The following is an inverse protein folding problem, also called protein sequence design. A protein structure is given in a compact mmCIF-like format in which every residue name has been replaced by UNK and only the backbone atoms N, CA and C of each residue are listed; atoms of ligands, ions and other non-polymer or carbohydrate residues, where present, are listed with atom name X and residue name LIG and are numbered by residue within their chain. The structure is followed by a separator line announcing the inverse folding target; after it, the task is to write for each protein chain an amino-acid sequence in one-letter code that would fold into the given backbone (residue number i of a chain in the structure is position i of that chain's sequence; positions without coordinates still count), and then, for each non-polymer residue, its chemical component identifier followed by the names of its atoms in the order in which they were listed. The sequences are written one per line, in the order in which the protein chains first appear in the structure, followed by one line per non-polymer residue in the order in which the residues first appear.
data_IF_931709567997
#
_entry.id   IF_931709567997
#
_cell.length_a   1.000
_cell.length_b   1.000
_cell.length_c   1.000
_cell.angle_alpha   90.00
_cell.angle_beta   90.00
_cell.angle_gamma   90.00
#
_symmetry.space_group_name_H-M   'P 1'
#
loop_
_entity.id
_entity.type
_entity.pdbx_description
1 polymer ?
#
# COMPACT_ATOMS: atom_id res chain seq x y z
N UNK A 1 -23.48 2.36 28.82
CA UNK A 1 -22.25 2.37 27.35
C UNK A 1 -23.13 1.40 26.88
N UNK A 2 -23.17 1.77 25.11
CA UNK A 2 -23.65 1.36 23.95
C UNK A 2 -22.06 0.18 23.71
N UNK A 3 -22.77 -1.20 23.92
CA UNK A 3 -21.71 -2.01 23.49
C UNK A 3 -21.65 -1.92 21.77
N UNK A 4 -20.10 -1.48 21.36
CA UNK A 4 -19.72 -0.85 20.21
C UNK A 4 -19.60 -2.26 19.10
N UNK A 5 -19.96 -3.78 19.72
CA UNK A 5 -19.59 -4.86 18.75
C UNK A 5 -20.73 -5.19 18.29
N UNK A 6 -22.32 -4.91 19.01
CA UNK A 6 -24.12 -5.01 18.65
C UNK A 6 -23.98 -3.88 16.96
N UNK A 7 -23.28 -2.99 17.13
CA UNK A 7 -23.55 -1.87 16.39
C UNK A 7 -22.27 -2.34 15.03
N UNK A 8 -21.71 -3.22 15.01
CA UNK A 8 -21.04 -3.32 13.71
C UNK A 8 -21.70 -3.86 12.16
N UNK A 9 -21.29 -4.56 11.76
CA UNK A 9 -21.79 -4.93 10.22
C UNK A 9 -22.24 -6.48 10.27
N UNK A 10 -23.70 -6.84 10.41
CA UNK A 10 -23.71 -8.43 10.94
C UNK A 10 -23.37 -9.83 9.92
N UNK A 11 -22.46 -10.08 10.00
CA UNK A 11 -22.17 -11.27 8.99
C UNK A 11 -23.07 -12.48 9.41
N UNK A 12 -24.08 -13.05 7.71
CA UNK A 12 -24.82 -14.38 7.78
C UNK A 12 -23.74 -14.83 7.48
N UNK A 13 -23.74 -16.59 7.84
CA UNK A 13 -22.91 -17.65 7.43
C UNK A 13 -23.10 -17.87 5.96
N UNK A 14 -24.04 -17.46 5.13
CA UNK A 14 -24.40 -17.98 3.89
C UNK A 14 -24.00 -16.79 2.95
N UNK A 15 -23.44 -15.35 3.28
CA UNK A 15 -22.91 -14.31 2.61
C UNK A 15 -21.65 -14.56 2.14
N UNK A 16 -21.01 -15.06 2.55
CA UNK A 16 -18.96 -15.00 2.37
C UNK A 16 -18.98 -16.39 2.49
N UNK A 17 -17.81 -17.02 1.51
CA UNK A 17 -17.53 -18.23 1.77
C UNK A 17 -16.35 -18.17 2.70
N UNK A 18 -15.86 -17.41 3.54
CA UNK A 18 -15.22 -17.52 4.44
C UNK A 18 -14.56 -16.29 4.84
N UNK A 19 -14.48 -16.71 6.39
CA UNK A 19 -14.91 -15.25 7.14
C UNK A 19 -13.00 -14.73 7.33
N UNK A 20 -11.69 -15.85 6.82
CA UNK A 20 -10.60 -14.95 6.63
C UNK A 20 -10.77 -14.33 5.50
N UNK A 21 -11.41 -14.41 4.46
CA UNK A 21 -11.71 -13.57 3.24
C UNK A 21 -12.25 -12.57 3.09
N UNK A 22 -13.45 -12.70 4.11
CA UNK A 22 -14.18 -11.31 4.23
C UNK A 22 -13.40 -10.43 4.98
N UNK A 23 -12.50 -11.07 5.80
CA UNK A 23 -11.63 -10.17 6.89
C UNK A 23 -10.53 -9.45 5.43
N UNK A 24 -9.58 -10.72 5.17
CA UNK A 24 -8.76 -9.75 3.71
C UNK A 24 -9.40 -8.75 3.08
N UNK A 25 -10.32 -9.28 2.10
CA UNK A 25 -10.93 -7.96 1.59
C UNK A 25 -10.95 -6.81 2.09
N UNK A 26 -12.05 -7.26 3.61
CA UNK A 26 -12.42 -5.31 3.94
C UNK A 26 -11.29 -4.96 4.45
N UNK A 27 -10.29 -5.22 4.77
CA UNK A 27 -9.13 -4.42 5.22
C UNK A 27 -8.29 -4.72 4.04
N UNK A 28 -8.53 -4.83 2.95
CA UNK A 28 -7.88 -4.02 1.48
C UNK A 28 -8.79 -3.11 1.18
N UNK A 29 -10.09 -2.96 1.19
CA UNK A 29 -11.40 -2.23 0.88
C UNK A 29 -10.88 -0.99 2.02
N UNK A 30 -10.74 -1.21 2.89
CA UNK A 30 -10.54 -0.21 4.00
C UNK A 30 -9.22 0.45 3.71
N UNK A 31 -7.86 -0.09 2.98
CA UNK A 31 -6.80 0.70 2.61
C UNK A 31 -6.96 1.70 1.27
N UNK A 32 -7.63 1.35 0.36
CA UNK A 32 -8.37 2.30 -0.20
C UNK A 32 -9.07 3.52 0.04
N UNK A 33 -10.14 3.15 0.91
CA UNK A 33 -10.72 4.09 1.04
C UNK A 33 -9.88 5.24 1.98
N UNK A 34 -8.76 4.67 2.77
CA UNK A 34 -7.71 5.59 3.45
C UNK A 34 -6.84 6.61 2.49
N UNK A 35 -6.44 5.67 0.94
CA UNK A 35 -5.72 6.24 0.20
C UNK A 35 -7.15 7.09 -0.90
N UNK A 36 -8.21 7.79 -0.31
CA UNK A 36 -9.15 8.49 -0.72
C UNK A 36 -10.30 7.88 -2.16
N UNK A 37 -10.39 6.39 -2.29
CA UNK A 37 -11.14 5.93 -2.72
C UNK A 37 -12.35 6.44 -2.59
N UNK A 38 -13.32 6.96 -3.08
CA UNK A 38 -14.77 6.70 -2.92
C UNK A 38 -15.67 5.58 -2.17
N UNK A 39 -16.64 5.71 -1.67
CA UNK A 39 -17.48 5.03 -1.02
C UNK A 39 -18.04 4.08 -2.18
N UNK A 40 -18.37 3.19 -2.41
CA UNK A 40 -19.04 2.12 -3.12
C UNK A 40 -20.71 2.50 -2.90
N UNK A 41 -21.44 3.33 -1.89
CA UNK A 41 -22.58 3.26 -1.96
C UNK A 41 -23.11 4.28 -0.08
N UNK A 42 -24.17 4.40 0.12
CA UNK A 42 -24.36 5.08 1.53
C UNK A 42 -23.91 4.26 2.63
N UNK A 43 -22.99 4.63 3.38
CA UNK A 43 -22.92 3.70 4.74
C UNK A 43 -23.24 4.39 5.71
N UNK A 44 -23.76 4.18 7.14
CA UNK A 44 -24.10 4.33 8.32
C UNK A 44 -23.16 4.32 9.30
N UNK A 45 -21.68 3.91 8.71
CA UNK A 45 -20.23 4.11 9.40
C UNK A 45 -19.20 5.28 9.00
N UNK A 46 -19.04 5.82 9.94
CA UNK A 46 -17.93 6.67 9.63
C UNK A 46 -16.18 6.26 9.58
N UNK A 47 -15.62 5.16 10.17
CA UNK A 47 -14.60 4.64 10.19
C UNK A 47 -14.26 3.48 8.77
N UNK A 48 -13.44 3.68 8.18
CA UNK A 48 -13.08 3.57 7.17
C UNK A 48 -12.89 1.64 6.96
N UNK A 49 -12.56 0.88 8.22
CA UNK A 49 -12.55 -0.37 8.11
C UNK A 49 -14.05 -0.64 8.50
N UNK A 50 -14.93 -0.12 9.11
CA UNK A 50 -16.28 -0.31 8.87
C UNK A 50 -17.28 -0.18 8.11
N UNK A 51 -16.86 0.94 7.53
CA UNK A 51 -17.30 0.94 5.65
C UNK A 51 -17.12 -0.18 4.93
N UNK A 52 -15.78 -0.45 5.07
CA UNK A 52 -14.89 -1.57 4.17
C UNK A 52 -15.84 -3.15 4.63
N UNK A 53 -16.28 -3.18 5.54
CA UNK A 53 -16.72 -4.73 5.90
C UNK A 53 -18.00 -3.94 5.55
N UNK A 54 -18.86 -3.35 6.12
CA UNK A 54 -19.90 -2.85 5.31
C UNK A 54 -20.16 -3.37 3.58
N UNK A 55 -19.35 -2.68 2.98
CA UNK A 55 -19.87 -2.78 1.75
C UNK A 55 -19.37 -4.36 0.76
N UNK A 56 -18.52 -5.22 1.47
CA UNK A 56 -18.05 -6.27 1.12
C UNK A 56 -18.98 -7.02 1.70
N UNK A 57 -19.67 -7.17 2.70
CA UNK A 57 -21.02 -7.97 3.31
C UNK A 57 -22.42 -7.61 2.55
N UNK A 58 -22.43 -6.26 1.83
CA UNK A 58 -23.18 -5.53 0.78
C UNK A 58 -22.95 -6.28 -0.96
N UNK A 59 -22.42 -7.05 -1.28
CA UNK A 59 -21.53 -7.48 -2.01
C UNK A 59 -20.97 -6.23 -2.89
N UNK A 60 -20.86 -5.02 -2.82
CA UNK A 60 -20.69 -3.88 -3.37
C UNK A 60 -19.14 -3.90 -3.38
N UNK A 61 -18.15 -4.45 -3.30
CA UNK A 61 -16.92 -4.75 -3.55
C UNK A 61 -16.09 -5.73 -4.34
N UNK A 62 -16.10 -5.89 -5.68
CA UNK A 62 -16.01 -6.40 -6.41
C UNK A 62 -14.32 -7.31 -6.14
N UNK A 63 -14.35 -8.17 -5.71
CA UNK A 63 -12.81 -8.97 -5.87
C UNK A 63 -12.86 -9.92 -7.10
N UNK A 64 -11.38 -10.42 -6.99
CA UNK A 64 -11.44 -11.36 -8.44
C UNK A 64 -11.21 -12.81 -7.12
N UNK A 65 -11.79 -14.14 -7.89
CA UNK A 65 -11.21 -15.37 -7.22
C UNK A 65 -10.96 -16.41 -8.25
N UNK A 66 -9.85 -17.81 -8.03
CA UNK A 66 -10.13 -18.34 -8.87
C UNK A 66 -9.22 -18.17 -9.87
N UNK A 67 -9.18 -18.62 -10.94
CA UNK A 67 -8.21 -18.37 -11.99
C UNK A 67 -8.05 -17.02 -12.87
N UNK A 68 -8.71 -16.36 -12.26
CA UNK A 68 -9.12 -14.77 -12.71
C UNK A 68 -8.09 -13.87 -11.55
N UNK A 69 -8.22 -13.94 -10.47
CA UNK A 69 -6.90 -14.09 -9.55
C UNK A 69 -6.15 -14.39 -9.48
N UNK A 70 -5.46 -15.43 -9.79
CA UNK A 70 -4.20 -15.76 -10.19
C UNK A 70 -3.55 -15.29 -12.02
N UNK A 71 -4.47 -14.95 -12.88
CA UNK A 71 -4.02 -14.40 -14.23
C UNK A 71 -3.95 -13.19 -13.52
N UNK A 72 -4.21 -12.24 -12.97
CA UNK A 72 -4.25 -10.96 -12.45
C UNK A 72 -2.91 -10.61 -11.23
N UNK A 73 -3.00 -11.34 -10.66
CA UNK A 73 -1.49 -11.61 -9.60
C UNK A 73 0.01 -11.93 -10.75
N UNK A 74 0.01 -12.81 -11.78
CA UNK A 74 0.86 -12.70 -12.98
C UNK A 74 1.03 -11.58 -13.43
N UNK A 75 0.05 -10.83 -13.88
CA UNK A 75 0.10 -10.26 -14.60
C UNK A 75 1.27 -8.63 -13.69
N UNK A 76 0.31 -8.50 -12.66
CA UNK A 76 0.56 -7.22 -11.42
C UNK A 76 2.61 -7.59 -11.06
N UNK A 77 2.60 -8.98 -10.84
CA UNK A 77 3.99 -9.02 -10.94
C UNK A 77 4.96 -8.60 -12.44
N UNK A 78 4.46 -9.06 -13.38
CA UNK A 78 4.98 -8.85 -14.87
C UNK A 78 5.51 -7.06 -14.76
N UNK A 79 4.11 -6.58 -14.46
CA UNK A 79 3.96 -5.13 -14.79
C UNK A 79 5.10 -4.38 -13.42
N UNK A 80 5.48 -4.88 -12.22
CA UNK A 80 6.68 -4.07 -11.51
C UNK A 80 7.61 -4.65 -11.55
N UNK A 81 7.97 -5.72 -12.15
CA UNK A 81 9.17 -5.99 -12.48
C UNK A 81 9.64 -4.77 -14.00
N UNK A 82 8.76 -4.97 -14.68
CA UNK A 82 9.35 -3.59 -15.81
C UNK A 82 9.33 -2.55 -15.47
N UNK A 83 8.87 -2.27 -14.12
CA UNK A 83 9.01 -0.52 -13.97
C UNK A 83 10.42 -0.63 -13.41
N UNK A 84 10.69 -1.60 -12.14
CA UNK A 84 11.66 -1.77 -11.44
C UNK A 84 13.08 -1.61 -12.56
N UNK A 85 13.10 -2.74 -13.53
CA UNK A 85 13.94 -2.75 -14.74
C UNK A 85 14.21 -1.33 -15.37
N UNK A 86 12.97 -0.46 -15.90
CA UNK A 86 13.18 0.87 -16.42
C UNK A 86 13.58 2.05 -15.46
N UNK A 87 13.38 1.85 -14.12
CA UNK A 87 14.48 2.66 -12.67
C UNK A 87 15.75 2.23 -12.97
N UNK A 88 16.06 1.40 -13.00
CA UNK A 88 17.50 0.50 -12.77
C UNK A 88 18.30 0.95 -13.63
N UNK A 89 18.10 1.04 -15.15
CA UNK A 89 18.01 1.62 -16.50
C UNK A 89 18.76 3.30 -16.38
N UNK A 90 17.81 3.70 -15.64
CA UNK A 90 17.83 5.23 -15.83
C UNK A 90 18.47 5.98 -14.70
N UNK A 91 18.60 5.26 -13.76
CA UNK A 91 19.75 5.38 -12.36
C UNK A 91 21.19 5.38 -13.04
N UNK A 92 21.37 4.41 -13.91
CA UNK A 92 23.10 4.02 -14.28
C UNK A 92 23.51 5.03 -14.79
N UNK A 93 22.68 6.27 -15.64
CA UNK A 93 23.43 7.57 -16.36
C UNK A 93 23.57 8.40 -15.72
N UNK A 94 22.51 8.64 -14.71
CA UNK A 94 22.30 9.80 -13.98
C UNK A 94 23.37 9.81 -13.09
N UNK A 95 23.65 8.50 -12.43
CA UNK A 95 24.73 8.07 -11.48
C UNK A 95 26.40 8.44 -11.57
N UNK A 96 26.31 8.56 -13.33
CA UNK A 96 27.68 9.19 -13.29
C UNK A 96 27.83 10.60 -13.34
N UNK A 97 26.86 11.13 -14.11
CA UNK A 97 26.59 13.35 -13.92
C UNK A 97 26.66 13.42 -12.49
N UNK A 98 25.97 12.48 -11.50
CA UNK A 98 25.73 12.99 -10.20
C UNK A 98 27.31 13.06 -9.80
N UNK A 99 28.18 12.00 -10.14
CA UNK A 99 29.43 11.98 -9.85
C UNK A 99 30.33 12.99 -10.06
N UNK A 100 30.25 13.66 -11.05
CA UNK A 100 31.06 14.49 -12.21
C UNK A 100 30.66 15.88 -11.40
N UNK A 101 29.37 16.43 -11.34
CA UNK A 101 29.16 17.95 -10.80
C UNK A 101 29.67 17.69 -9.30
N UNK A 102 29.53 16.56 -8.45
CA UNK A 102 29.70 16.20 -6.95
C UNK A 102 31.33 16.78 -6.58
N UNK A 103 32.24 16.48 -7.75
CA UNK A 103 33.88 15.79 -8.38
C UNK A 103 34.42 17.75 -8.29
N UNK A 104 33.51 18.67 -9.07
CA UNK A 104 33.89 20.07 -9.14
C UNK A 104 33.57 20.68 -7.56
N UNK A 105 33.16 20.51 -6.86
CA UNK A 105 32.80 20.91 -5.17
C UNK A 105 33.85 20.17 -3.81
N UNK A 106 34.72 19.26 -4.50
CA UNK A 106 35.31 18.73 -3.06
C UNK A 106 36.70 19.61 -3.83
N UNK A 107 36.98 20.53 -2.81
CA UNK A 107 38.23 21.16 -2.75
C UNK A 107 38.89 20.70 -1.39
N UNK A 108 39.98 19.65 -1.62
CA UNK A 108 41.07 18.83 -0.81
C UNK A 108 41.82 19.53 -0.26
N UNK A 109 41.93 21.25 0.50
CA UNK A 109 42.13 21.97 0.77
C UNK A 109 42.02 22.48 2.52
N UNK A 110 40.83 21.06 3.21
CA UNK A 110 41.21 21.47 4.75
C UNK A 110 41.51 20.09 5.14
N UNK A 111 42.87 20.35 6.00
CA UNK A 111 43.36 19.01 6.65
C UNK A 111 42.64 19.22 8.03
N UNK A 112 41.78 17.25 8.32
CA UNK A 112 40.57 17.53 9.50
C UNK A 112 41.27 18.37 10.34
N UNK A 113 40.61 18.82 11.06
CA UNK A 113 40.76 19.40 12.48
C UNK A 113 41.02 18.74 13.93
N UNK A 114 41.95 18.51 14.81
CA UNK A 114 42.35 17.79 15.58
C UNK A 114 40.90 17.33 16.62
N UNK A 115 40.53 16.08 17.06
CA UNK A 115 39.60 15.74 17.91
C UNK A 115 39.70 16.36 19.45
N UNK A 116 38.96 16.93 20.20
CA UNK A 116 39.72 17.34 21.36
C UNK A 116 39.79 15.72 22.45
N UNK A 117 40.38 16.21 23.08
CA UNK A 117 40.69 15.31 24.24
C UNK A 117 39.72 15.47 25.29
N UNK A 118 39.27 14.64 25.71
CA UNK A 118 38.17 14.12 27.09
C UNK A 118 39.21 14.40 28.08
N UNK A 119 38.48 15.20 29.20
CA UNK A 119 39.53 15.42 30.89
C UNK A 119 38.33 15.06 31.77
#
# INVERSE_FOLDING_TARGET
MIDMLNLLPQYTTNEFDSRHRLVIVASQRAKHLTQGAKQAGFSRFTKETTIGLDEVLRGQVKYLTGKEARDAMKEAKRGKEGETERIAMMTGEDAREIKKELSVYVDDTVPPAAAPTEE
#
